data_IF_013677473952
#
_entry.id   IF_013677473952
#
_cell.length_a   1.000
_cell.length_b   1.000
_cell.length_c   1.000
_cell.angle_alpha   90.00
_cell.angle_beta   90.00
_cell.angle_gamma   90.00
#
_symmetry.space_group_name_H-M   'P 1'
#
loop_
_entity.id
_entity.type
_entity.pdbx_description
1 polymer ?
#
# COMPACT_ATOMS: atom_id res chain seq x y z
N UNK A 1 2.51 9.28 -13.60
CA UNK A 1 3.56 9.07 -13.20
C UNK A 1 5.45 10.33 -13.13
N UNK A 2 4.78 10.98 -14.22
CA UNK A 2 5.88 12.08 -14.73
C UNK A 2 5.76 13.72 -14.43
N UNK A 3 4.26 13.76 -14.26
CA UNK A 3 4.07 15.45 -13.21
C UNK A 3 5.23 15.82 -12.12
N UNK A 4 5.97 15.05 -11.12
CA UNK A 4 6.66 15.75 -10.24
C UNK A 4 8.13 15.56 -10.65
N UNK A 5 8.63 14.96 -11.52
CA UNK A 5 9.61 15.02 -12.93
C UNK A 5 9.38 16.29 -14.07
N UNK A 6 8.43 16.34 -14.24
CA UNK A 6 8.36 17.31 -15.47
C UNK A 6 8.52 18.57 -14.79
N UNK A 7 7.96 18.74 -13.57
CA UNK A 7 7.72 19.86 -12.33
C UNK A 7 9.58 20.48 -12.32
N UNK A 8 9.90 19.45 -11.67
CA UNK A 8 11.32 19.71 -11.20
C UNK A 8 12.78 20.12 -12.70
N UNK A 9 12.06 19.55 -13.55
CA UNK A 9 12.97 20.33 -15.17
C UNK A 9 12.28 21.39 -15.08
N UNK A 10 11.43 21.75 -15.07
CA UNK A 10 10.68 23.00 -15.18
C UNK A 10 11.23 24.02 -14.68
N UNK A 11 11.39 23.71 -13.48
CA UNK A 11 11.93 24.31 -12.33
C UNK A 11 13.15 24.77 -12.39
N UNK A 12 14.12 23.77 -12.19
CA UNK A 12 15.56 23.74 -12.49
C UNK A 12 16.07 24.34 -13.62
N UNK A 13 15.40 24.84 -14.41
CA UNK A 13 15.89 25.88 -15.89
C UNK A 13 15.53 27.45 -15.95
N UNK A 14 14.90 27.99 -14.41
CA UNK A 14 14.84 29.03 -14.41
C UNK A 14 14.72 29.42 -12.50
N UNK A 15 15.51 29.14 -11.55
CA UNK A 15 15.42 28.53 -10.40
C UNK A 15 16.38 28.21 -9.67
N UNK A 16 17.50 28.44 -9.08
CA UNK A 16 18.37 27.59 -8.06
C UNK A 16 17.27 26.22 -7.77
N UNK A 17 17.17 24.72 -7.56
CA UNK A 17 16.36 23.75 -7.01
C UNK A 17 16.16 23.99 -5.52
N UNK A 18 15.19 24.83 -4.92
CA UNK A 18 15.15 24.46 -3.65
C UNK A 18 13.68 23.95 -3.27
N UNK A 19 13.52 23.10 -2.71
CA UNK A 19 12.55 22.22 -2.01
C UNK A 19 11.24 23.40 -1.35
N UNK A 20 12.04 24.90 -0.75
CA UNK A 20 10.94 25.58 -0.35
C UNK A 20 10.34 26.41 -1.46
N UNK A 21 10.75 26.21 -3.39
CA UNK A 21 9.92 26.90 -4.21
C UNK A 21 8.89 26.47 -4.80
N UNK A 22 8.70 24.62 -4.28
CA UNK A 22 7.74 23.89 -4.22
C UNK A 22 6.87 24.16 -3.81
N UNK A 23 6.58 24.93 -2.08
CA UNK A 23 5.86 25.42 -1.32
C UNK A 23 6.01 26.88 -1.64
N UNK A 24 6.23 27.53 -1.94
CA UNK A 24 6.23 28.89 -2.59
C UNK A 24 5.59 29.44 -3.91
N UNK A 25 4.10 28.57 -4.09
CA UNK A 25 3.38 28.88 -5.56
C UNK A 25 1.77 29.18 -4.29
N UNK A 26 1.69 30.17 -4.52
CA UNK A 26 0.64 30.91 -4.27
C UNK A 26 0.48 31.12 -3.42
N UNK A 27 0.45 32.43 -2.99
CA UNK A 27 -0.30 33.38 -1.51
C UNK A 27 -0.43 34.56 -2.64
N UNK A 28 -2.02 34.70 -3.03
CA UNK A 28 -3.10 35.16 -3.25
C UNK A 28 -3.77 35.55 -2.41
N UNK A 29 -4.35 36.98 -2.05
CA UNK A 29 -5.77 37.44 -1.34
C UNK A 29 -6.23 35.95 -0.11
N UNK A 30 -5.30 35.75 1.09
CA UNK A 30 -6.04 35.90 2.38
C UNK A 30 -6.55 34.86 2.69
N UNK A 31 -6.75 33.84 1.94
CA UNK A 31 -6.98 32.53 2.17
C UNK A 31 -5.80 31.29 1.85
N UNK A 32 -5.64 30.82 2.28
CA UNK A 32 -4.67 29.14 2.35
C UNK A 32 -4.89 28.40 1.52
N UNK A 33 -4.57 28.70 0.29
CA UNK A 33 -4.93 27.21 -1.30
C UNK A 33 -4.16 26.19 -1.10
N UNK A 34 -4.50 25.54 -0.27
CA UNK A 34 -4.31 23.79 -0.16
C UNK A 34 -2.76 23.74 0.55
N UNK A 35 -2.84 23.46 1.58
CA UNK A 35 -1.73 22.90 2.28
C UNK A 35 -0.89 21.58 1.88
N UNK A 36 0.38 21.34 1.76
CA UNK A 36 1.59 20.25 1.50
C UNK A 36 0.34 19.08 2.18
N UNK A 37 -0.41 19.29 3.55
CA UNK A 37 -1.03 18.05 3.86
C UNK A 37 -2.22 17.35 2.69
N UNK A 38 -2.65 18.09 2.20
CA UNK A 38 -3.95 17.42 1.12
C UNK A 38 -3.35 16.84 -0.04
N UNK A 39 -2.13 17.53 -0.21
CA UNK A 39 -0.87 16.33 -1.75
C UNK A 39 -0.52 15.62 -0.32
N UNK A 40 -0.61 15.39 0.13
CA UNK A 40 0.10 14.04 0.70
C UNK A 40 -0.53 12.84 0.78
N UNK A 41 -1.35 13.07 1.30
CA UNK A 41 -2.75 12.04 1.07
C UNK A 41 -3.46 11.11 -0.07
N UNK A 42 -3.43 11.94 -1.20
CA UNK A 42 -3.99 10.91 -2.01
C UNK A 42 -2.52 10.23 -2.40
N UNK A 43 -1.18 9.95 -2.09
CA UNK A 43 -0.46 8.69 -2.55
C UNK A 43 -0.14 8.07 -1.55
N UNK A 44 -0.74 8.38 -0.47
CA UNK A 44 -0.94 7.57 0.93
C UNK A 44 -2.06 6.26 0.48
N UNK A 45 -3.25 6.98 0.36
CA UNK A 45 -4.51 6.00 0.17
C UNK A 45 -4.17 5.39 -1.34
N UNK A 46 -3.27 5.84 -2.29
CA UNK A 46 -3.42 5.32 -3.65
C UNK A 46 -1.93 4.02 -3.44
N UNK A 47 -1.62 3.88 -2.37
CA UNK A 47 -0.36 2.80 -2.29
C UNK A 47 -0.81 1.93 -1.17
N UNK A 48 -1.71 2.36 -0.39
CA UNK A 48 -2.85 1.41 0.67
C UNK A 48 -3.64 0.73 0.09
N UNK A 49 -4.25 1.36 -1.25
CA UNK A 49 -5.35 0.13 -2.00
C UNK A 49 -4.44 -0.32 -2.92
N UNK A 50 -3.16 0.07 -3.42
CA UNK A 50 -2.66 -0.71 -4.50
C UNK A 50 -2.22 -2.05 -3.61
N UNK A 51 -1.40 -2.40 -2.66
CA UNK A 51 -0.90 -3.30 -1.55
C UNK A 51 -2.23 -4.12 -1.36
N UNK A 52 -3.69 -3.42 -0.65
CA UNK A 52 -4.71 -4.48 -0.91
C UNK A 52 -5.21 -4.87 -1.87
N UNK A 53 -4.71 -4.65 -3.40
CA UNK A 53 -4.78 -5.63 -4.18
C UNK A 53 -4.13 -6.45 -5.05
N UNK A 54 -2.85 -6.22 -4.59
CA UNK A 54 -1.71 -6.92 -5.63
C UNK A 54 -1.25 -8.21 -4.37
N UNK A 55 -1.80 -7.89 -3.41
CA UNK A 55 -1.03 -8.94 -2.42
C UNK A 55 -2.82 -9.62 -1.21
N UNK A 56 -2.32 -11.34 -1.39
CA UNK A 56 -3.39 -11.38 -0.53
C UNK A 56 -2.61 -11.29 0.84
N UNK A 57 -3.30 -11.14 2.19
CA UNK A 57 -2.68 -11.04 3.22
C UNK A 57 -2.99 -12.49 3.90
N UNK A 58 -1.80 -13.39 4.45
CA UNK A 58 -2.07 -14.44 5.26
C UNK A 58 -2.48 -14.38 6.52
N UNK A 59 -2.03 -13.35 7.31
CA UNK A 59 -2.36 -12.55 8.35
C UNK A 59 -2.45 -11.51 8.78
N UNK A 60 -2.95 -10.65 9.09
CA UNK A 60 -2.73 -9.31 9.64
C UNK A 60 -2.01 -9.47 11.23
N UNK A 61 -1.62 -10.22 11.86
CA UNK A 61 -1.53 -9.94 12.94
C UNK A 61 -0.04 -10.53 13.24
N UNK A 62 0.69 -10.89 11.87
CA UNK A 62 2.17 -10.78 11.40
C UNK A 62 2.18 -9.28 11.03
N UNK A 63 1.44 -9.16 10.60
CA UNK A 63 1.77 -7.39 10.33
C UNK A 63 1.83 -6.49 11.47
N UNK A 64 1.09 -6.94 12.06
CA UNK A 64 1.14 -6.06 13.78
C UNK A 64 2.14 -4.97 14.37
N UNK A 65 3.46 -6.25 14.64
CA UNK A 65 4.37 -5.84 15.11
C UNK A 65 5.61 -4.99 14.35
N UNK A 66 5.88 -5.41 13.01
CA UNK A 66 6.24 -5.01 12.10
C UNK A 66 6.03 -2.99 12.02
N UNK A 67 4.40 -3.02 11.69
CA UNK A 67 3.55 -2.47 11.32
C UNK A 67 3.85 -0.93 12.09
N UNK A 68 4.02 -1.54 13.67
CA UNK A 68 3.55 -1.01 14.91
C UNK A 68 4.70 -0.32 14.79
N UNK A 69 6.14 -0.74 14.74
CA UNK A 69 7.41 -0.35 14.78
C UNK A 69 7.67 0.92 13.70
N UNK A 70 7.09 0.43 12.32
CA UNK A 70 7.91 1.70 11.58
C UNK A 70 6.84 2.97 12.24
N UNK A 71 5.91 2.81 12.05
CA UNK A 71 4.59 3.85 12.98
C UNK A 71 5.22 4.35 13.95
N UNK A 72 5.70 3.43 15.24
CA UNK A 72 6.47 4.68 15.87
C UNK A 72 7.41 4.79 15.91
N UNK A 73 8.50 4.67 14.70
CA UNK A 73 9.71 4.82 14.08
C UNK A 73 9.47 6.71 13.68
N UNK A 74 7.71 6.53 12.78
CA UNK A 74 7.54 7.67 12.13
C UNK A 74 7.20 8.56 13.09
N UNK A 75 6.30 8.39 14.23
CA UNK A 75 5.69 9.13 15.30
C UNK A 75 6.90 10.09 15.72
N UNK A 76 8.26 9.51 16.08
CA UNK A 76 9.19 10.05 16.89
C UNK A 76 9.99 10.96 15.37
N UNK A 77 9.61 10.55 14.47
CA UNK A 77 10.51 11.27 13.27
C UNK A 77 9.40 12.82 13.21
N UNK A 78 8.32 12.35 12.90
CA UNK A 78 7.06 13.75 12.97
C UNK A 78 7.66 14.78 14.51
N UNK A 79 8.12 14.03 15.68
CA UNK A 79 7.88 14.45 16.83
C UNK A 79 9.09 15.67 16.17
N UNK A 80 10.32 15.30 15.57
CA UNK A 80 11.72 15.75 16.02
C UNK A 80 11.40 16.96 15.19
N UNK A 81 11.10 16.75 13.88
CA UNK A 81 10.53 18.04 12.82
C UNK A 81 9.28 18.57 12.98
N UNK A 82 8.44 18.37 14.20
CA UNK A 82 7.25 19.24 14.68
C UNK A 82 7.46 20.45 14.88
N UNK A 83 8.56 20.83 15.07
CA UNK A 83 8.99 22.97 14.68
C UNK A 83 8.53 23.58 13.85
N UNK A 84 8.24 22.99 12.33
CA UNK A 84 7.58 23.48 11.20
C UNK A 84 5.83 23.97 11.18
N UNK A 85 4.89 22.40 12.21
CA UNK A 85 4.07 22.85 11.95
C UNK A 85 3.47 23.98 13.05
N UNK A 86 3.86 24.59 14.21
CA UNK A 86 3.10 24.71 14.84
C UNK A 86 3.07 26.62 14.55
N UNK A 87 3.43 27.08 13.21
CA UNK A 87 3.40 28.19 12.80
C UNK A 87 1.82 28.28 11.70
N UNK A 88 1.33 27.21 12.24
CA UNK A 88 -0.21 27.41 11.00
C UNK A 88 -1.79 28.11 11.94
N UNK A 89 -2.66 28.34 11.12
CA UNK A 89 -3.13 29.12 11.30
C UNK A 89 -5.06 28.49 11.21
N UNK A 90 -4.62 27.10 10.61
CA UNK A 90 -5.96 26.35 10.70
C UNK A 90 -6.26 25.23 11.85
N UNK A 91 -7.13 24.78 11.92
CA UNK A 91 -7.91 24.27 12.86
C UNK A 91 -7.04 22.79 13.08
N UNK A 92 -6.00 23.24 14.12
CA UNK A 92 -4.96 22.40 14.83
C UNK A 92 -5.23 20.75 14.55
N UNK A 93 -6.15 20.64 15.16
CA UNK A 93 -7.15 19.38 15.37
C UNK A 93 -7.01 18.35 14.61
N UNK A 94 -7.42 18.92 13.52
CA UNK A 94 -7.87 18.29 11.57
C UNK A 94 -6.31 18.01 11.21
N UNK A 95 -5.78 18.86 11.25
CA UNK A 95 -4.24 18.85 10.58
C UNK A 95 -3.61 17.67 11.28
N UNK A 96 -3.59 17.60 12.87
CA UNK A 96 -2.96 16.37 13.05
C UNK A 96 -3.82 15.07 12.75
N UNK A 97 -5.01 14.80 12.93
CA UNK A 97 -6.03 13.93 12.19
C UNK A 97 -5.45 13.37 10.97
N UNK A 98 -5.19 14.64 9.83
CA UNK A 98 -5.02 14.23 8.88
C UNK A 98 -3.11 13.17 8.78
N UNK A 99 -2.82 14.34 9.24
CA UNK A 99 -0.89 13.68 9.65
C UNK A 99 -0.79 12.23 10.24
N UNK A 100 -1.53 12.11 11.13
CA UNK A 100 -1.79 10.70 12.08
C UNK A 100 -1.81 9.47 11.52
N UNK A 101 -3.57 10.00 10.87
CA UNK A 101 -3.78 8.66 9.79
C UNK A 101 -3.42 8.45 8.43
N UNK A 102 -2.56 9.49 7.90
CA UNK A 102 -1.30 9.55 6.85
C UNK A 102 -0.49 8.66 7.13
N UNK A 103 0.41 8.68 8.12
CA UNK A 103 1.48 7.92 9.09
C UNK A 103 1.03 6.50 9.11
N UNK A 104 -0.25 6.31 9.84
CA UNK A 104 -0.63 5.19 10.03
C UNK A 104 -0.97 4.41 8.89
N UNK A 105 -1.77 4.84 7.53
CA UNK A 105 -1.47 3.87 6.11
C UNK A 105 -0.15 3.75 5.75
N UNK A 106 0.55 4.83 5.40
CA UNK A 106 2.20 4.86 5.15
C UNK A 106 3.02 3.75 5.78
N UNK A 107 2.73 3.83 6.86
CA UNK A 107 3.64 2.63 7.77
C UNK A 107 2.98 0.91 7.92
N UNK A 108 1.90 0.93 7.78
CA UNK A 108 1.18 -0.51 7.59
C UNK A 108 1.27 -1.10 6.34
N UNK A 109 1.03 -0.16 5.30
CA UNK A 109 0.90 -0.58 3.85
C UNK A 109 2.47 -0.16 3.18
N UNK A 110 3.58 0.42 3.47
CA UNK A 110 4.63 0.40 2.85
C UNK A 110 5.58 -0.49 3.62
N UNK A 111 5.25 -0.74 5.44
CA UNK A 111 6.18 -2.04 5.73
C UNK A 111 5.47 -3.60 5.16
N UNK A 112 4.19 -3.66 4.40
CA UNK A 112 3.91 -5.35 4.11
C UNK A 112 4.41 -4.65 2.09
N UNK A 113 4.34 -3.84 1.49
CA UNK A 113 5.08 -3.35 0.22
C UNK A 113 6.07 -3.80 0.64
N UNK A 114 7.11 -3.40 1.11
CA UNK A 114 8.70 -3.37 1.58
C UNK A 114 8.68 -5.18 1.63
N UNK A 115 8.25 -5.58 2.61
CA UNK A 115 8.02 -7.57 2.96
C UNK A 115 7.83 -7.74 1.63
N UNK A 116 6.85 -7.79 0.80
CA UNK A 116 6.78 -8.65 -0.41
C UNK A 116 7.86 -7.84 -1.68
N UNK A 117 8.09 -6.91 -2.07
CA UNK A 117 8.27 -5.85 -3.27
C UNK A 117 10.01 -6.94 -2.84
N UNK A 118 10.50 -6.60 -2.35
CA UNK A 118 12.23 -7.10 -1.23
C UNK A 118 12.17 -8.41 -0.77
N UNK A 119 11.48 -9.29 -0.90
CA UNK A 119 11.21 -10.87 -0.72
C UNK A 119 12.36 -11.48 -1.71
N UNK A 120 13.77 -11.64 -1.18
CA UNK A 120 14.67 -12.81 -1.65
C UNK A 120 14.17 -14.29 -1.12
N UNK A 121 13.51 -14.25 -0.35
CA UNK A 121 13.17 -15.77 -0.03
C UNK A 121 13.28 -16.75 -0.99
N UNK A 122 13.34 -18.35 -0.29
CA UNK A 122 12.89 -19.48 -1.12
C UNK A 122 11.60 -19.71 -0.95
N UNK A 123 11.27 -19.99 -2.74
CA UNK A 123 9.68 -19.78 -2.72
C UNK A 123 9.08 -21.03 -2.35
N UNK A 124 8.62 -21.77 -1.71
CA UNK A 124 8.02 -22.88 -1.20
C UNK A 124 6.36 -23.42 -2.31
N UNK A 125 6.16 -24.30 -3.06
CA UNK A 125 5.59 -24.70 -3.69
C UNK A 125 4.41 -25.26 -2.69
N UNK A 126 3.11 -25.11 -3.12
CA UNK A 126 1.95 -26.32 -2.30
C UNK A 126 0.89 -26.55 -3.57
N UNK A 127 0.79 -27.85 -4.25
CA UNK A 127 -0.45 -28.19 -5.03
C UNK A 127 -1.42 -27.67 -4.26
N UNK A 128 -2.58 -27.03 -4.44
CA UNK A 128 -4.15 -26.85 -4.11
C UNK A 128 -5.11 -27.79 -5.47
N UNK A 129 -5.88 -28.43 -5.19
CA UNK A 129 -7.14 -28.48 -5.71
C UNK A 129 -8.31 -27.57 -6.03
N UNK A 130 -8.43 -26.93 -7.23
CA UNK A 130 -9.20 -25.88 -7.53
C UNK A 130 -10.75 -26.50 -7.54
N UNK A 131 -11.51 -26.42 -6.55
CA UNK A 131 -12.87 -26.44 -5.81
C UNK A 131 -14.37 -25.44 -6.30
N UNK A 132 -14.08 -24.24 -6.68
CA UNK A 132 -14.76 -23.59 -7.21
C UNK A 132 -14.14 -21.86 -7.65
N UNK A 133 -14.87 -21.39 -8.84
CA UNK A 133 -15.15 -20.02 -9.32
C UNK A 133 -15.56 -18.88 -9.49
N UNK A 134 -15.42 -18.09 -8.26
CA UNK A 134 -16.85 -16.69 -7.89
C UNK A 134 -15.97 -15.51 -8.44
N UNK A 135 -17.00 -14.69 -9.38
CA UNK A 135 -17.02 -13.62 -9.90
C UNK A 135 -17.58 -12.25 -9.08
N UNK A 136 -17.14 -11.44 -8.19
CA UNK A 136 -17.28 -10.35 -6.92
C UNK A 136 -17.33 -9.45 -8.08
N UNK A 137 -18.48 -8.54 -8.41
CA UNK A 137 -18.79 -7.37 -9.44
C UNK A 137 -19.50 -6.57 -8.66
N UNK A 138 -18.58 -5.42 -8.81
CA UNK A 138 -19.04 -4.12 -8.43
C UNK A 138 -19.71 -3.22 -9.94
N UNK A 139 -20.49 -1.54 -9.75
CA UNK A 139 -20.73 -1.01 -10.62
C UNK A 139 -19.64 -0.33 -11.28
N UNK A 140 -18.11 -0.82 -11.17
CA UNK A 140 -16.74 -0.31 -11.22
C UNK A 140 -15.37 -0.76 -11.70
N UNK A 141 -15.92 -2.11 -10.99
CA UNK A 141 -14.81 -3.23 -10.98
C UNK A 141 -15.41 -4.38 -10.70
N UNK A 142 -14.47 -5.76 -11.28
CA UNK A 142 -14.73 -6.98 -11.01
C UNK A 142 -13.84 -7.59 -10.25
N UNK A 143 -14.04 -8.33 -9.19
CA UNK A 143 -12.75 -9.33 -8.66
C UNK A 143 -13.07 -10.64 -8.90
N UNK A 144 -11.58 -11.38 -9.43
CA UNK A 144 -12.30 -12.63 -9.77
C UNK A 144 -11.21 -13.92 -8.55
N UNK A 145 -12.12 -14.88 -8.28
CA UNK A 145 -11.87 -15.48 -6.86
C UNK A 145 -11.33 -17.09 -7.10
N UNK A 146 -11.03 -18.00 -6.69
CA UNK A 146 -10.63 -19.22 -7.44
C UNK A 146 -10.78 -19.80 -5.64
N UNK A 147 -10.98 -20.14 -5.54
CA UNK A 147 -11.74 -21.20 -4.04
C UNK A 147 -10.82 -22.36 -4.50
N UNK A 148 -9.70 -22.99 -3.50
CA UNK A 148 -8.95 -23.90 -3.19
C UNK A 148 -9.28 -24.86 -2.42
N UNK A 149 -8.88 -26.18 -2.11
CA UNK A 149 -8.69 -27.14 -1.29
C UNK A 149 -7.28 -26.51 -0.32
N UNK A 150 -7.53 -26.87 1.35
CA UNK A 150 -6.62 -26.75 2.32
C UNK A 150 -5.01 -27.19 1.58
N UNK A 151 -4.27 -26.67 1.60
CA UNK A 151 -2.92 -27.08 1.46
C UNK A 151 -1.49 -25.99 2.49
N UNK A 152 -0.34 -26.09 2.17
CA UNK A 152 0.47 -26.33 3.28
C UNK A 152 -0.30 -26.06 5.01
N UNK A 153 -0.13 -24.80 5.33
CA UNK A 153 -0.57 -24.81 6.74
C UNK A 153 -1.70 -24.29 7.27
N UNK A 154 -2.91 -23.96 5.66
CA UNK A 154 -4.23 -23.71 5.74
C UNK A 154 -4.58 -24.87 5.64
N UNK A 155 -5.67 -25.50 6.75
CA UNK A 155 -6.58 -26.40 6.71
C UNK A 155 -7.67 -26.44 6.35
N UNK A 156 -8.40 -25.36 6.03
CA UNK A 156 -9.70 -25.37 5.54
C UNK A 156 -9.33 -24.44 3.93
N UNK A 157 -10.73 -24.68 3.25
CA UNK A 157 -10.65 -23.98 2.02
C UNK A 157 -10.70 -23.19 1.87
N UNK A 158 -10.10 -22.51 1.03
CA UNK A 158 -10.27 -20.90 1.21
C UNK A 158 -9.94 -19.75 -0.12
N UNK A 159 -10.96 -18.47 -0.42
CA UNK A 159 -10.80 -18.34 -1.61
C UNK A 159 -9.86 -17.19 -1.87
N UNK A 160 -8.88 -17.51 -3.53
CA UNK A 160 -7.68 -16.41 -3.35
C UNK A 160 -7.82 -15.51 -4.46
N UNK A 161 -7.72 -14.25 -4.48
CA UNK A 161 -8.24 -12.98 -5.57
C UNK A 161 -6.80 -13.65 -6.80
N UNK A 162 -7.17 -13.79 -8.10
CA UNK A 162 -6.73 -14.16 -9.09
C UNK A 162 -6.89 -12.86 -9.83
N UNK A 163 -5.58 -12.84 -11.38
CA UNK A 163 -5.88 -12.32 -12.60
C UNK A 163 -7.01 -12.80 -13.33
N UNK A 164 -7.57 -11.75 -14.01
CA UNK A 164 -8.72 -12.21 -15.27
C UNK A 164 -7.69 -12.96 -16.27
N UNK A 165 -6.83 -12.85 -16.25
CA UNK A 165 -6.20 -13.61 -17.24
C UNK A 165 -6.05 -15.44 -16.49
N UNK A 166 -5.42 -15.76 -15.38
CA UNK A 166 -5.57 -16.99 -14.79
C UNK A 166 -7.01 -17.40 -14.72
N UNK A 167 -7.81 -16.32 -13.98
CA UNK A 167 -9.10 -17.09 -13.73
C UNK A 167 -9.86 -17.72 -15.22
N UNK A 168 -9.65 -17.08 -16.50
CA UNK A 168 -9.82 -17.32 -17.84
C UNK A 168 -8.89 -19.46 -17.82
N UNK A 169 -8.20 -19.31 -17.22
CA UNK A 169 -7.34 -20.87 -18.24
C UNK A 169 -7.49 -21.59 -17.15
N UNK A 170 -7.67 -21.22 -15.34
CA UNK A 170 -8.06 -22.25 -14.62
C UNK A 170 -8.94 -22.71 -14.68
N UNK A 171 -9.40 -24.02 -14.30
CA UNK A 171 -10.19 -25.21 -14.17
C UNK A 171 -10.75 -25.07 -13.22
N UNK A 172 -11.98 -25.60 -12.71
CA UNK A 172 -12.69 -26.48 -11.85
C UNK A 172 -12.16 -27.91 -11.91
N UNK A 173 -11.65 -28.42 -10.68
CA UNK A 173 -11.22 -29.57 -10.56
C UNK A 173 -9.73 -30.06 -10.85
N UNK A 174 -8.83 -29.08 -11.64
CA UNK A 174 -7.26 -29.05 -11.49
C UNK A 174 -6.53 -28.66 -10.39
N UNK A 175 -5.47 -29.18 -10.52
CA UNK A 175 -4.48 -28.90 -9.60
C UNK A 175 -3.33 -27.48 -9.89
N UNK A 176 -3.79 -26.15 -8.91
CA UNK A 176 -2.87 -25.15 -9.21
C UNK A 176 -1.45 -25.54 -8.29
N UNK A 177 -0.62 -24.61 -8.65
CA UNK A 177 0.65 -23.89 -7.44
C UNK A 177 0.20 -23.44 -6.87
N UNK A 178 0.32 -22.76 -5.38
CA UNK A 178 0.28 -21.63 -4.83
C UNK A 178 1.84 -22.00 -4.34
N UNK A 179 2.47 -20.63 -4.57
CA UNK A 179 4.04 -19.95 -4.76
C UNK A 179 4.00 -19.38 -2.83
N UNK A 180 4.28 -19.98 -2.04
CA UNK A 180 4.40 -19.46 -0.72
C UNK A 180 5.68 -18.47 -0.49
N UNK A 181 6.06 -17.68 0.26
CA UNK A 181 6.88 -16.83 0.71
C UNK A 181 6.57 -16.62 2.21
N UNK A 182 7.99 -16.25 2.85
CA UNK A 182 8.23 -16.09 3.90
C UNK A 182 7.89 -14.66 4.03
N UNK A 183 8.21 -13.47 3.27
CA UNK A 183 8.01 -12.45 3.93
C UNK A 183 9.60 -12.19 4.03
N UNK A 184 10.35 -10.30 3.49
CA UNK A 184 11.60 -10.14 3.84
C UNK A 184 11.33 -9.42 5.60
N UNK A 185 10.20 -9.49 5.94
CA UNK A 185 9.92 -9.06 7.48
C UNK A 185 9.28 -10.17 8.33
N UNK A 186 9.00 -11.50 7.64
CA UNK A 186 8.65 -12.05 8.34
C UNK A 186 6.95 -12.22 8.51
N UNK A 187 6.49 -11.82 7.15
CA UNK A 187 5.15 -11.66 7.11
C UNK A 187 4.83 -12.33 5.98
N UNK A 188 4.01 -13.69 5.81
CA UNK A 188 3.85 -14.76 4.90
C UNK A 188 2.84 -13.99 4.01
N UNK A 189 3.03 -14.39 2.70
CA UNK A 189 2.66 -14.16 1.74
C UNK A 189 2.23 -15.08 0.59
N UNK A 190 1.11 -15.49 -0.24
CA UNK A 190 1.14 -16.14 -0.89
C UNK A 190 0.29 -16.04 -2.34
N UNK A 191 0.67 -16.62 -3.76
CA UNK A 191 -0.12 -16.47 -5.04
C UNK A 191 -0.04 -17.59 -5.68
N UNK A 192 -1.31 -17.60 -6.57
CA UNK A 192 -1.24 -19.07 -7.76
C UNK A 192 -0.24 -18.07 -8.67
N UNK A 193 0.31 -19.55 -9.16
CA UNK A 193 0.81 -19.43 -10.36
C UNK A 193 0.54 -19.71 -11.60
#
# INVERSE_FOLDING_TARGET
MALPIIGLIANGLYGRPSITSLIEITKDKGEDKYDVADFIDFPALAICIRILRDFEFESVYSLIIPGTITFIAMCVLLWITHEVIIKSTKNKSWIYFSLLGNLFLYSYAGTYGVNCLFDDSETQYYPAKVLDKTISRSRRSSTYYVKVAAWGHHHDPEKISVASSQYETIQIGETVIIDYHEGLLGIPWYEIE
#
